data_IF_962259414475
#
_entry.id   IF_962259414475
#
_cell.length_a   1.000
_cell.length_b   1.000
_cell.length_c   1.000
_cell.angle_alpha   90.00
_cell.angle_beta   90.00
_cell.angle_gamma   90.00
#
_symmetry.space_group_name_H-M   'P 1'
#
loop_
_entity.id
_entity.type
_entity.pdbx_description
1 polymer ?
#
# COMPACT_ATOMS: atom_id res chain seq x y z
N UNK A 1 48.44 24.43 -74.85
CA UNK A 1 48.22 22.49 -74.94
C UNK A 1 48.97 22.32 -73.53
N UNK A 2 48.31 21.11 -73.07
CA UNK A 2 48.12 20.51 -71.53
C UNK A 2 49.60 20.58 -70.50
N UNK A 3 49.52 20.25 -69.58
CA UNK A 3 49.41 20.59 -68.13
C UNK A 3 50.59 20.33 -67.16
N UNK A 4 50.27 21.06 -65.56
CA UNK A 4 50.95 19.94 -64.33
C UNK A 4 50.58 20.19 -63.27
N UNK A 5 49.80 19.72 -62.66
CA UNK A 5 50.00 19.18 -60.95
C UNK A 5 50.23 20.26 -59.98
N UNK A 6 49.12 20.38 -59.02
CA UNK A 6 50.07 21.08 -57.82
C UNK A 6 49.09 19.78 -56.69
N UNK A 7 50.14 19.98 -55.89
CA UNK A 7 50.10 19.06 -54.88
C UNK A 7 50.10 19.66 -53.39
N UNK A 8 49.01 19.61 -52.97
CA UNK A 8 48.30 19.96 -51.49
C UNK A 8 48.76 19.23 -50.49
N UNK A 9 49.54 19.12 -49.24
CA UNK A 9 50.00 18.68 -48.08
C UNK A 9 48.76 18.72 -47.38
N UNK A 10 48.43 17.25 -46.56
CA UNK A 10 47.54 17.64 -45.46
C UNK A 10 48.76 18.20 -44.08
N UNK A 11 47.44 18.87 -43.40
CA UNK A 11 47.73 19.69 -42.04
C UNK A 11 46.60 18.42 -40.70
N UNK A 12 47.46 18.10 -40.02
CA UNK A 12 46.49 17.84 -38.86
C UNK A 12 45.69 18.24 -37.93
N UNK A 13 44.53 18.16 -37.86
CA UNK A 13 43.77 18.52 -36.46
C UNK A 13 43.64 18.59 -35.60
N UNK A 14 44.08 18.63 -34.59
CA UNK A 14 44.22 18.00 -33.10
C UNK A 14 42.70 18.15 -32.47
N UNK A 15 42.21 17.58 -32.04
CA UNK A 15 40.78 16.95 -31.11
C UNK A 15 41.15 17.40 -30.01
N UNK A 16 40.28 17.70 -29.21
CA UNK A 16 40.40 18.09 -27.61
C UNK A 16 39.11 17.74 -27.18
N UNK A 17 39.11 16.50 -27.41
CA UNK A 17 37.48 16.07 -26.40
C UNK A 17 37.34 16.40 -25.11
N UNK A 18 36.51 16.99 -25.07
CA UNK A 18 36.29 17.54 -23.21
C UNK A 18 34.47 16.79 -22.83
N UNK A 19 35.10 15.78 -22.03
CA UNK A 19 34.13 14.75 -21.27
C UNK A 19 33.40 15.53 -20.70
N UNK A 20 32.10 15.42 -20.49
CA UNK A 20 30.81 16.93 -19.39
C UNK A 20 30.47 15.09 -18.60
N UNK A 21 30.59 15.03 -17.45
CA UNK A 21 29.93 14.17 -16.69
C UNK A 21 29.24 15.46 -15.95
N UNK A 22 27.78 14.28 -16.73
CA UNK A 22 26.28 15.31 -16.25
C UNK A 22 25.64 14.26 -15.35
N UNK A 23 25.97 14.46 -14.26
CA UNK A 23 25.13 13.71 -12.40
C UNK A 23 23.69 14.37 -12.64
N UNK A 24 23.05 13.25 -12.98
CA UNK A 24 21.51 13.22 -12.91
C UNK A 24 20.88 13.00 -11.77
N UNK A 25 20.77 14.13 -10.72
CA UNK A 25 20.08 14.18 -10.09
C UNK A 25 18.33 13.18 -10.34
N UNK A 26 18.14 12.16 -10.23
CA UNK A 26 17.02 11.51 -10.26
C UNK A 26 15.69 11.76 -9.10
N UNK A 27 15.21 13.21 -9.28
CA UNK A 27 14.31 13.32 -8.38
C UNK A 27 13.11 12.29 -8.06
N UNK A 28 13.19 11.68 -7.23
CA UNK A 28 11.95 10.61 -7.03
C UNK A 28 10.31 11.39 -6.93
N UNK A 29 10.20 11.51 -8.27
CA UNK A 29 8.46 12.06 -8.49
C UNK A 29 7.82 11.04 -7.60
N UNK A 30 6.69 11.72 -7.05
CA UNK A 30 5.88 10.65 -5.92
C UNK A 30 5.14 10.01 -6.84
N UNK A 31 4.52 8.74 -6.67
CA UNK A 31 4.18 7.90 -7.16
C UNK A 31 2.51 8.78 -7.57
N UNK A 32 1.62 8.31 -8.38
CA UNK A 32 0.52 9.21 -8.52
C UNK A 32 -0.61 7.70 -7.34
N UNK A 33 -1.58 8.48 -6.94
CA UNK A 33 -2.28 7.77 -6.34
C UNK A 33 -2.73 6.95 -6.76
N UNK A 34 -3.12 5.30 -5.56
CA UNK A 34 -3.50 4.34 -6.29
C UNK A 34 -4.91 4.49 -6.24
N UNK A 35 -5.46 4.32 -7.52
CA UNK A 35 -7.12 4.85 -8.39
C UNK A 35 -7.61 3.58 -9.26
N UNK A 36 -8.66 3.03 -8.59
CA UNK A 36 -8.73 2.15 -9.57
C UNK A 36 -9.98 2.69 -10.50
N UNK A 37 -10.28 2.18 -11.72
CA UNK A 37 -11.46 2.90 -12.41
C UNK A 37 -12.58 2.22 -12.08
N UNK A 38 -13.86 3.82 -12.36
CA UNK A 38 -14.95 3.73 -12.06
C UNK A 38 -15.64 2.51 -11.98
N UNK A 39 -16.61 2.03 -11.10
CA UNK A 39 -17.16 1.12 -10.97
C UNK A 39 -17.90 0.33 -12.38
N UNK A 40 -18.80 1.52 -13.20
CA UNK A 40 -19.43 1.09 -14.22
C UNK A 40 -18.22 0.53 -15.73
N UNK A 41 -17.10 1.45 -15.53
CA UNK A 41 -16.08 1.10 -16.41
C UNK A 41 -15.36 -0.09 -16.36
N UNK A 42 -15.64 -1.06 -15.73
CA UNK A 42 -14.66 -2.42 -15.20
C UNK A 42 -16.00 -3.41 -15.94
N UNK A 43 -15.99 -3.21 -17.32
CA UNK A 43 -16.53 -3.75 -18.12
C UNK A 43 -16.18 -5.38 -19.38
N UNK A 44 -14.71 -4.49 -19.27
CA UNK A 44 -13.59 -4.83 -20.29
C UNK A 44 -12.39 -5.80 -19.65
N UNK A 45 -12.00 -6.46 -20.25
CA UNK A 45 -10.57 -6.87 -19.57
C UNK A 45 -9.88 -6.12 -19.32
N UNK A 46 -9.32 -5.01 -20.49
CA UNK A 46 -8.12 -4.09 -20.58
C UNK A 46 -8.45 -3.00 -19.13
N UNK A 47 -9.77 -2.68 -18.77
CA UNK A 47 -10.18 -2.14 -17.58
C UNK A 47 -10.04 -2.69 -15.85
N UNK A 48 -10.32 -3.97 -16.58
CA UNK A 48 -10.08 -5.09 -14.99
C UNK A 48 -8.65 -5.17 -14.97
N UNK A 49 -7.67 -5.64 -15.86
CA UNK A 49 -6.13 -5.58 -15.56
C UNK A 49 -5.41 -4.28 -15.46
N UNK A 50 -5.67 -3.22 -16.14
CA UNK A 50 -5.23 -1.85 -15.66
C UNK A 50 -5.93 -1.59 -13.99
N UNK A 51 -6.51 -2.26 -13.29
CA UNK A 51 -7.01 -1.63 -11.54
C UNK A 51 -6.04 -3.27 -10.95
N UNK A 52 -5.71 -4.22 -12.10
CA UNK A 52 -5.18 -5.51 -11.33
C UNK A 52 -3.52 -5.02 -11.20
N UNK A 53 -3.09 -4.26 -12.40
CA UNK A 53 -1.70 -3.51 -12.07
C UNK A 53 -1.97 -2.58 -11.08
N UNK A 54 -2.79 -1.54 -10.90
CA UNK A 54 -2.65 -0.98 -9.71
C UNK A 54 -2.56 -1.79 -7.98
N UNK A 55 -3.10 -3.12 -7.86
CA UNK A 55 -3.15 -3.61 -6.88
C UNK A 55 -1.62 -3.91 -6.90
N UNK A 56 -0.82 -4.69 -7.80
CA UNK A 56 0.20 -5.29 -7.84
C UNK A 56 1.39 -4.10 -7.95
N UNK A 57 1.10 -3.06 -8.27
CA UNK A 57 2.31 -1.83 -7.90
C UNK A 57 2.03 -1.64 -6.65
N UNK A 58 0.92 -1.43 -5.63
CA UNK A 58 0.47 -1.07 -4.15
C UNK A 58 1.42 -2.05 -3.55
N UNK A 59 1.25 -3.51 -3.91
CA UNK A 59 1.95 -4.31 -3.54
C UNK A 59 3.49 -4.22 -3.24
N UNK A 60 3.86 -3.79 -4.47
CA UNK A 60 5.48 -3.77 -4.86
C UNK A 60 5.98 -2.60 -4.13
N UNK A 61 5.41 -1.63 -3.76
CA UNK A 61 5.74 -0.40 -2.39
C UNK A 61 5.81 -0.55 -1.21
N UNK A 62 4.90 -1.76 -1.10
CA UNK A 62 4.58 -2.47 0.52
C UNK A 62 6.13 -3.00 0.17
N UNK A 63 6.31 -3.80 -0.91
CA UNK A 63 7.78 -4.84 -0.48
C UNK A 63 8.64 -3.66 -0.64
N UNK A 64 8.48 -2.88 -1.24
CA UNK A 64 10.14 -1.86 -1.10
C UNK A 64 10.65 -1.22 -0.21
N UNK A 65 9.30 -0.72 0.65
CA UNK A 65 9.74 -0.35 2.61
C UNK A 65 10.23 -1.70 3.26
N UNK A 66 9.69 -2.83 2.85
CA UNK A 66 10.08 -3.93 3.70
C UNK A 66 11.48 -4.41 3.16
N UNK A 67 12.04 -4.58 2.17
CA UNK A 67 13.21 -4.12 1.47
C UNK A 67 14.55 -3.58 1.53
N UNK A 68 13.52 -2.20 1.78
CA UNK A 68 14.20 -1.04 2.43
C UNK A 68 14.70 -0.97 4.21
N UNK A 69 14.26 -2.09 4.65
CA UNK A 69 14.12 -2.25 6.28
C UNK A 69 12.86 -1.66 7.13
N UNK A 70 12.23 -1.58 6.52
CA UNK A 70 11.33 -1.39 7.63
C UNK A 70 10.14 -2.60 7.46
N UNK A 71 10.46 -3.95 8.84
CA UNK A 71 10.08 -4.72 8.39
C UNK A 71 8.30 -4.83 8.16
N UNK A 72 7.83 -5.85 7.25
CA UNK A 72 6.29 -6.11 7.15
C UNK A 72 5.35 -6.01 8.78
N UNK A 73 6.21 -6.59 9.66
CA UNK A 73 5.26 -6.54 11.35
C UNK A 73 5.31 -5.37 11.78
N UNK A 74 6.18 -4.01 11.02
CA UNK A 74 5.94 -2.69 11.72
C UNK A 74 4.36 -2.78 11.67
N UNK A 75 3.59 -1.93 12.74
CA UNK A 75 2.28 -1.64 12.54
C UNK A 75 1.52 -0.70 11.19
N UNK A 76 2.40 -0.06 10.70
CA UNK A 76 1.76 0.79 9.31
C UNK A 76 1.95 0.11 8.50
N UNK A 77 3.22 -0.26 8.33
CA UNK A 77 2.96 -1.37 7.28
C UNK A 77 2.31 -2.64 6.43
N UNK A 78 1.69 -3.26 8.32
CA UNK A 78 1.43 -4.11 8.22
C UNK A 78 0.07 -4.01 7.90
N UNK A 79 -0.75 -2.47 8.12
CA UNK A 79 -2.19 -1.93 8.31
C UNK A 79 -2.23 -1.30 6.66
N UNK A 80 -1.08 -0.99 6.12
CA UNK A 80 -0.95 -1.17 4.69
C UNK A 80 -1.45 -2.10 3.74
N UNK A 81 -0.88 -3.32 3.68
CA UNK A 81 -1.10 -4.66 3.98
C UNK A 81 -2.70 -4.77 3.62
N UNK A 82 -2.86 -4.66 5.20
CA UNK A 82 -4.03 -5.64 5.03
C UNK A 82 -5.26 -4.80 4.35
N UNK A 83 -5.15 -3.42 4.56
CA UNK A 83 -5.64 -2.90 4.10
C UNK A 83 -6.19 -2.53 2.24
N UNK A 84 -4.54 -2.84 1.99
CA UNK A 84 -4.65 -3.87 0.41
C UNK A 84 -5.47 -4.81 -0.01
N UNK A 85 -5.60 -5.61 0.97
CA UNK A 85 -5.93 -6.78 0.91
C UNK A 85 -7.45 -7.28 1.42
N UNK A 86 -7.84 -6.25 1.85
CA UNK A 86 -9.61 -6.03 2.04
C UNK A 86 -9.80 -5.67 0.83
N UNK A 87 -9.45 -4.19 0.86
CA UNK A 87 -9.88 -3.78 -0.52
C UNK A 87 -9.82 -4.87 -1.67
N UNK A 88 -8.43 -5.64 -2.65
CA UNK A 88 -8.62 -6.42 -3.40
C UNK A 88 -9.23 -7.75 -3.55
N UNK A 89 -10.24 -8.25 -2.01
CA UNK A 89 -10.49 -9.25 -1.61
C UNK A 89 -11.89 -8.57 -2.08
N UNK A 90 -12.67 -7.48 -1.91
CA UNK A 90 -14.10 -6.92 -1.68
C UNK A 90 -13.98 -6.37 -3.36
N UNK A 91 -12.61 -6.23 -4.16
CA UNK A 91 -13.05 -5.82 -5.51
C UNK A 91 -13.06 -7.03 -6.45
N UNK A 92 -12.34 -8.09 -6.13
CA UNK A 92 -12.65 -9.54 -6.73
C UNK A 92 -13.84 -10.44 -6.77
N UNK A 93 -14.37 -9.86 -5.16
CA UNK A 93 -15.79 -10.17 -5.83
C UNK A 93 -17.16 -9.26 -5.75
N UNK A 94 -16.57 -8.31 -6.91
CA UNK A 94 -17.20 -7.91 -7.48
C UNK A 94 -17.87 -6.82 -6.70
N UNK A 95 -17.28 -6.42 -5.91
CA UNK A 95 -18.48 -5.42 -4.64
C UNK A 95 -18.47 -4.17 -5.54
N UNK A 96 -19.42 -3.71 -5.70
CA UNK A 96 -19.80 -2.35 -6.47
C UNK A 96 -20.27 -1.42 -5.61
N UNK A 97 -19.64 -1.31 -4.72
CA UNK A 97 -19.43 -0.07 -3.43
C UNK A 97 -18.51 0.57 -3.38
N UNK A 98 -18.15 2.00 -2.83
CA UNK A 98 -16.87 2.55 -2.57
C UNK A 98 -16.12 1.35 -1.90
N UNK A 99 -15.89 0.43 -0.96
CA UNK A 99 -15.60 0.03 -0.01
C UNK A 99 -14.11 -0.40 -1.18
N UNK A 100 -13.54 -1.05 -1.95
CA UNK A 100 -12.73 -1.53 -2.46
C UNK A 100 -11.81 -0.03 -2.93
N UNK A 101 -12.65 0.99 -3.42
CA UNK A 101 -11.40 1.91 -3.69
C UNK A 101 -11.24 2.69 -2.37
N UNK A 102 -11.63 3.16 -1.72
CA UNK A 102 -11.68 3.72 -0.20
C UNK A 102 -10.18 2.93 0.63
N UNK A 103 -10.87 1.52 0.45
CA UNK A 103 -9.49 0.15 1.23
C UNK A 103 -8.42 0.69 0.45
N UNK A 104 -8.29 0.74 -0.25
CA UNK A 104 -6.71 0.81 -0.97
C UNK A 104 -6.16 2.65 -0.76
N UNK A 105 -7.05 3.29 -1.08
CA UNK A 105 -6.70 4.89 -0.28
C UNK A 105 -6.05 4.96 1.16
N UNK A 106 -6.90 4.20 1.86
CA UNK A 106 -5.98 4.05 3.31
C UNK A 106 -4.46 2.88 3.24
N UNK A 107 -4.86 2.21 2.65
CA UNK A 107 -3.42 1.77 2.07
C UNK A 107 -2.40 2.51 1.55
N UNK A 108 -2.74 3.64 0.34
CA UNK A 108 -1.99 4.36 -0.20
C UNK A 108 -1.57 5.66 0.51
N UNK A 109 -2.38 5.71 1.38
CA UNK A 109 -2.08 6.80 2.35
C UNK A 109 -1.12 6.69 3.82
N UNK A 110 -1.00 5.33 4.44
CA UNK A 110 -0.27 4.95 4.85
C UNK A 110 1.26 4.78 3.89
N UNK A 111 1.73 4.27 2.83
CA UNK A 111 2.73 3.90 1.95
C UNK A 111 2.86 5.16 1.70
N UNK A 112 2.57 6.83 1.26
CA UNK A 112 2.84 7.73 1.22
C UNK A 112 3.34 8.27 2.15
N UNK A 113 2.54 8.08 3.54
CA UNK A 113 3.46 8.77 4.62
C UNK A 113 4.76 8.12 4.77
N UNK A 114 4.95 6.67 4.99
CA UNK A 114 6.28 6.03 4.90
C UNK A 114 7.23 6.31 4.03
N UNK A 115 6.64 6.20 2.67
CA UNK A 115 8.00 7.24 1.79
C UNK A 115 8.43 8.08 2.05
N UNK A 116 7.29 9.34 2.52
CA UNK A 116 7.71 10.55 2.66
C UNK A 116 8.67 10.77 4.11
N UNK A 117 8.85 9.89 5.01
CA UNK A 117 9.17 9.81 6.13
C UNK A 117 8.28 10.88 7.17
N UNK A 118 6.97 10.74 6.65
CA UNK A 118 5.74 11.62 8.20
C UNK A 118 5.81 10.80 9.49
N UNK A 119 6.08 11.84 10.31
CA UNK A 119 6.08 12.08 11.47
C UNK A 119 5.50 13.10 12.46
N UNK A 120 4.20 12.50 13.27
CA UNK A 120 3.71 11.01 13.56
C UNK A 120 3.18 10.38 12.56
N UNK A 121 2.93 8.95 11.94
CA UNK A 121 2.11 8.31 11.05
C UNK A 121 0.70 8.69 11.55
N UNK A 122 -0.40 8.28 10.68
CA UNK A 122 -1.60 8.51 10.98
C UNK A 122 -2.08 6.81 11.90
N UNK A 123 -2.49 6.77 12.83
CA UNK A 123 -3.42 5.99 13.74
C UNK A 123 -4.53 5.20 13.42
N UNK A 124 -5.38 6.01 13.01
CA UNK A 124 -7.12 5.76 12.75
C UNK A 124 -7.11 4.65 12.13
N UNK A 125 -8.18 4.50 12.50
CA UNK A 125 -8.97 3.54 10.96
C UNK A 125 -10.44 3.74 10.91
N UNK A 126 -10.57 4.14 9.80
CA UNK A 126 -11.71 5.14 9.16
C UNK A 126 -12.50 3.68 8.96
N UNK A 127 -14.03 3.96 9.37
CA UNK A 127 -15.37 3.19 8.82
C UNK A 127 -15.27 3.29 7.28
N UNK A 128 -14.28 3.03 6.45
CA UNK A 128 -14.39 3.11 5.10
C UNK A 128 -15.80 2.64 4.39
N UNK A 129 -16.46 3.34 3.47
CA UNK A 129 -17.68 2.71 3.18
C UNK A 129 -18.77 3.08 3.96
N UNK A 130 -18.77 3.61 4.93
CA UNK A 130 -20.07 3.56 6.22
C UNK A 130 -20.08 2.24 7.27
N UNK A 131 -18.77 1.90 6.54
CA UNK A 131 -18.49 -0.02 7.55
C UNK A 131 -19.21 0.34 9.00
N UNK A 132 -19.98 -0.71 8.71
CA UNK A 132 -20.66 -0.87 10.55
C UNK A 132 -20.03 -1.01 11.64
N UNK A 133 -19.90 -0.47 12.93
CA UNK A 133 -18.88 -0.21 13.90
C UNK A 133 -19.86 -1.62 14.37
N UNK A 134 -18.96 -2.70 14.48
CA UNK A 134 -19.17 -4.12 15.05
C UNK A 134 -18.04 -4.21 16.27
N UNK A 135 -18.75 -4.98 17.16
CA UNK A 135 -17.81 -5.71 18.40
C UNK A 135 -16.56 -4.22 19.06
N UNK A 136 -17.55 -3.68 19.26
CA UNK A 136 -17.01 -2.58 20.28
C UNK A 136 -16.05 -3.08 21.38
N UNK A 137 -15.98 -4.25 21.64
CA UNK A 137 -15.26 -5.21 22.80
C UNK A 137 -13.84 -5.33 21.87
N UNK A 138 -13.61 -5.83 21.04
CA UNK A 138 -12.45 -5.73 19.96
C UNK A 138 -11.97 -4.46 19.88
N UNK A 139 -12.71 -3.50 19.77
CA UNK A 139 -12.05 -2.19 19.47
C UNK A 139 -11.20 -1.62 21.15
N UNK A 140 -11.98 -2.26 21.59
CA UNK A 140 -11.77 -1.51 22.87
C UNK A 140 -10.13 -2.46 23.37
N UNK A 141 -10.42 -3.48 23.14
CA UNK A 141 -9.44 -4.42 23.77
C UNK A 141 -7.98 -3.68 22.59
N UNK A 142 -8.16 -3.92 21.33
CA UNK A 142 -6.99 -3.32 20.35
C UNK A 142 -6.54 -1.81 20.99
N UNK A 143 -7.33 -0.76 21.67
CA UNK A 143 -7.14 0.51 22.28
C UNK A 143 -6.05 0.18 22.85
N UNK A 144 -6.41 -0.93 24.04
CA UNK A 144 -5.57 -1.16 25.25
C UNK A 144 -4.31 -2.14 25.00
N UNK A 145 -4.02 -2.71 24.00
CA UNK A 145 -3.36 -3.37 23.54
C UNK A 145 -2.15 -2.63 22.71
N UNK A 146 -2.32 -1.17 21.98
CA UNK A 146 -1.47 -0.47 21.54
C UNK A 146 -0.41 -0.03 22.82
N UNK A 147 -1.28 0.36 23.78
CA UNK A 147 -0.41 0.98 24.98
C UNK A 147 -0.01 -0.20 25.92
N UNK A 148 -0.04 -1.71 25.44
CA UNK A 148 0.95 -2.82 26.80
C UNK A 148 2.69 -2.17 26.06
N UNK A 149 3.32 -2.82 27.33
CA UNK A 149 4.61 -2.91 26.82
C UNK A 149 5.29 -4.20 25.72
N UNK A 150 4.66 -4.92 25.44
CA UNK A 150 4.82 -6.08 24.65
C UNK A 150 4.04 -5.81 23.59
N UNK A 151 3.92 -4.28 22.88
CA UNK A 151 3.38 -3.96 21.76
C UNK A 151 3.87 -4.34 20.27
N UNK A 152 5.64 -3.99 20.63
CA UNK A 152 6.16 -4.19 19.61
C UNK A 152 5.85 -5.73 18.71
N UNK A 153 5.87 -6.32 19.55
CA UNK A 153 5.44 -8.03 18.88
C UNK A 153 4.12 -7.81 18.37
N UNK A 154 3.51 -7.08 18.84
CA UNK A 154 1.38 -7.30 18.64
C UNK A 154 1.33 -6.41 17.25
N UNK A 155 2.32 -5.92 16.80
CA UNK A 155 1.95 -4.56 15.95
C UNK A 155 1.01 -5.09 14.33
N UNK A 156 1.75 -6.12 13.67
CA UNK A 156 0.84 -7.06 12.28
C UNK A 156 -0.65 -7.46 13.09
N UNK A 157 -0.91 -8.33 14.27
CA UNK A 157 -2.04 -8.48 14.28
C UNK A 157 -3.10 -7.82 14.50
N UNK A 158 -2.19 -6.47 15.48
CA UNK A 158 -3.52 -5.53 15.85
C UNK A 158 -3.63 -4.81 15.06
N UNK A 159 -2.50 -4.00 13.49
CA UNK A 159 -3.21 -3.35 12.61
C UNK A 159 -4.13 -4.16 11.82
N UNK A 160 -3.93 -5.95 11.51
CA UNK A 160 -4.99 -6.18 10.47
C UNK A 160 -6.03 -6.64 11.44
N UNK A 161 -6.24 -6.71 12.10
CA UNK A 161 -7.29 -6.91 13.39
C UNK A 161 -8.41 -5.57 13.26
N UNK A 162 -7.85 -4.85 13.26
CA UNK A 162 -8.39 -3.16 13.36
C UNK A 162 -9.38 -3.22 11.79
N UNK A 163 -8.57 -3.49 10.57
CA UNK A 163 -8.45 -3.27 9.02
C UNK A 163 -9.94 -4.54 8.62
N UNK A 164 -9.59 -5.64 9.51
CA UNK A 164 -10.81 -6.78 9.85
C UNK A 164 -12.33 -6.61 10.23
N UNK A 165 -12.09 -5.78 11.18
CA UNK A 165 -13.39 -5.07 11.48
C UNK A 165 -14.24 -4.34 11.06
N UNK A 166 -13.45 -3.17 9.94
CA UNK A 166 -13.88 -2.17 9.28
C UNK A 166 -14.48 -3.48 7.74
N UNK A 167 -13.79 -4.57 7.63
CA UNK A 167 -14.17 -5.06 6.59
C UNK A 167 -15.68 -6.49 6.76
N UNK A 168 -15.52 -6.51 8.19
CA UNK A 168 -16.63 -7.36 8.91
C UNK A 168 -17.94 -6.10 9.08
N UNK A 169 -17.90 -5.02 8.82
CA UNK A 169 -18.76 -3.88 8.98
C UNK A 169 -19.13 -3.43 7.42
N UNK A 170 -18.10 -3.63 6.88
CA UNK A 170 -18.59 -3.39 5.02
C UNK A 170 -19.44 -4.88 4.63
N UNK A 171 -19.38 -5.88 4.97
CA UNK A 171 -19.69 -7.14 5.09
C UNK A 171 -21.64 -7.44 5.40
N UNK A 172 -21.50 -6.35 6.87
CA UNK A 172 -22.72 -6.34 7.42
C UNK A 172 -23.64 -5.89 6.77
N UNK A 173 -23.49 -4.29 6.17
CA UNK A 173 -23.98 -3.11 5.50
C UNK A 173 -24.59 -3.89 4.27
N UNK A 174 -23.53 -4.52 3.41
CA UNK A 174 -24.48 -5.15 2.44
C UNK A 174 -25.00 -6.31 2.52
N UNK A 175 -25.22 -7.46 3.47
CA UNK A 175 -25.39 -9.04 3.41
C UNK A 175 -25.67 -9.42 4.63
N UNK A 176 -25.85 -8.54 5.83
CA UNK A 176 -25.95 -8.82 7.20
C UNK A 176 -24.84 -9.68 7.86
N UNK A 177 -25.64 -10.18 9.10
CA UNK A 177 -25.12 -11.02 9.99
C UNK A 177 -24.02 -12.20 9.19
N UNK A 178 -24.79 -13.05 8.64
CA UNK A 178 -24.37 -14.06 7.61
C UNK A 178 -22.74 -13.80 7.36
N UNK A 179 -22.77 -12.99 6.82
CA UNK A 179 -21.77 -12.76 6.06
C UNK A 179 -20.75 -11.55 6.39
N UNK A 180 -21.16 -11.05 7.57
CA UNK A 180 -20.03 -10.35 8.22
C UNK A 180 -19.42 -11.36 9.48
N UNK A 181 -20.13 -12.51 9.47
CA UNK A 181 -19.67 -13.22 11.06
C UNK A 181 -17.73 -13.74 10.76
N UNK A 182 -17.77 -14.64 9.31
CA UNK A 182 -16.20 -14.96 9.55
C UNK A 182 -15.24 -13.77 9.61
N UNK A 183 -15.22 -12.39 8.96
CA UNK A 183 -14.60 -11.43 9.42
C UNK A 183 -14.47 -11.37 10.67
N UNK A 184 -15.72 -11.15 11.22
CA UNK A 184 -15.71 -10.71 12.80
C UNK A 184 -15.07 -11.94 13.45
N UNK A 185 -14.58 -13.60 12.90
CA UNK A 185 -14.29 -14.27 13.71
C UNK A 185 -12.29 -14.24 13.16
N UNK A 186 -12.01 -13.72 12.03
CA UNK A 186 -10.76 -13.57 11.97
C UNK A 186 -10.03 -11.68 12.45
N UNK A 187 -10.66 -10.84 12.73
CA UNK A 187 -11.05 -9.99 14.02
C UNK A 187 -10.36 -10.68 15.04
N UNK A 188 -11.57 -11.29 16.01
CA UNK A 188 -10.98 -11.78 16.94
C UNK A 188 -9.94 -12.53 17.12
N UNK A 189 -9.51 -13.87 16.32
CA UNK A 189 -8.51 -14.02 16.28
C UNK A 189 -7.40 -13.36 16.20
N UNK A 190 -7.35 -12.14 15.58
CA UNK A 190 -6.12 -11.11 15.19
C UNK A 190 -5.98 -11.16 16.60
N UNK A 191 -7.24 -10.38 16.98
CA UNK A 191 -6.73 -9.39 18.54
C UNK A 191 -6.48 -10.53 19.57
N UNK A 192 -6.98 -12.31 19.52
CA UNK A 192 -6.27 -12.98 20.21
C UNK A 192 -4.76 -12.95 20.30
N UNK A 193 -4.50 -13.35 19.09
CA UNK A 193 -3.03 -13.56 18.76
C UNK A 193 -2.21 -12.34 18.70
N UNK A 194 -3.14 -10.84 19.22
CA UNK A 194 -1.95 -9.78 19.14
C UNK A 194 -1.91 -9.99 20.83
N UNK A 195 -2.74 -10.04 21.72
CA UNK A 195 -2.72 -10.03 23.19
C UNK A 195 -1.82 -11.36 23.54
N UNK A 196 -1.70 -12.07 22.94
CA UNK A 196 -0.88 -13.56 23.21
C UNK A 196 1.14 -13.08 22.85
N UNK A 197 0.66 -12.21 21.83
CA UNK A 197 2.27 -11.99 21.28
C UNK A 197 2.93 -10.74 22.26
N UNK A 198 2.11 -9.74 22.75
CA UNK A 198 2.11 -8.89 23.61
C UNK A 198 2.67 -9.26 24.81
N UNK A 199 1.81 -10.40 25.16
CA UNK A 199 2.42 -10.91 26.71
C UNK A 199 3.77 -11.68 26.50
N UNK A 200 3.85 -12.46 25.02
CA UNK A 200 5.19 -13.01 25.29
C UNK A 200 6.12 -12.15 25.14
N UNK A 201 6.26 -10.73 24.95
CA UNK A 201 7.33 -9.75 24.58
C UNK A 201 7.33 -8.26 25.69
N UNK A 202 6.46 -8.80 26.99
CA UNK A 202 6.73 -7.70 27.45
C UNK A 202 7.60 -8.22 29.29
#
# INVERSE_FOLDING_TARGET
MNPIHSIQRLAPSLLCSALLLAATATATAAAPPARLLPQQQRITDAAIQADLATYQATQARIQALNDGGRPIRDYHLSKAQCWLDVSFHEYTRNDRSDFPQQALAEADTLLVGMEQGVQPLPTDTPLVNQAKYLRDDLWQRLRVLQQAPGFSCAQQQAACGEVELVHAGNEFNQQQWRHAKPYIQIAEELVNDAEAAARQCA
#
